data_IF_124164810292
#
_entry.id   IF_124164810292
#
_cell.length_a   1.000
_cell.length_b   1.000
_cell.length_c   1.000
_cell.angle_alpha   90.00
_cell.angle_beta   90.00
_cell.angle_gamma   90.00
#
_symmetry.space_group_name_H-M   'P 1'
#
loop_
_entity.id
_entity.type
_entity.pdbx_description
1 polymer ?
#
# COMPACT_ATOMS: atom_id res chain seq x y z
N UNK A 1 33.91 -8.67 -17.63
CA UNK A 1 34.00 -8.47 -18.75
C UNK A 1 32.91 -7.79 -18.99
N UNK A 2 32.92 -6.26 -19.53
CA UNK A 2 31.88 -5.83 -20.61
C UNK A 2 31.60 -6.02 -21.79
N UNK A 3 31.09 -6.13 -22.16
CA UNK A 3 30.17 -6.92 -23.89
C UNK A 3 30.48 -5.70 -25.13
N UNK A 4 31.50 -5.81 -25.97
CA UNK A 4 31.42 -5.05 -27.16
C UNK A 4 30.48 -4.16 -27.73
N UNK A 5 29.19 -4.36 -27.40
CA UNK A 5 28.04 -4.23 -27.61
C UNK A 5 27.06 -3.17 -26.83
N UNK A 6 27.47 -2.73 -25.62
CA UNK A 6 26.98 -2.13 -24.26
C UNK A 6 28.23 -0.87 -25.16
N UNK A 7 29.24 -0.73 -25.08
CA UNK A 7 30.57 -0.08 -25.68
C UNK A 7 30.00 0.86 -26.84
N UNK A 8 29.67 0.68 -28.19
CA UNK A 8 29.03 0.97 -29.28
C UNK A 8 27.86 1.85 -29.00
N UNK A 9 26.86 1.58 -27.82
CA UNK A 9 25.53 2.17 -27.56
C UNK A 9 25.95 3.10 -27.19
N UNK A 10 27.06 3.87 -25.49
CA UNK A 10 27.51 4.62 -25.45
C UNK A 10 27.94 5.79 -25.80
N UNK A 11 28.63 5.59 -27.03
CA UNK A 11 29.46 6.39 -28.28
C UNK A 11 28.39 6.95 -28.85
N UNK A 12 27.75 5.95 -29.55
CA UNK A 12 26.46 6.69 -30.01
C UNK A 12 25.65 7.58 -29.01
N UNK A 13 25.11 7.61 -28.01
CA UNK A 13 24.65 8.32 -27.84
C UNK A 13 25.48 9.52 -26.79
N UNK A 14 27.02 9.66 -27.12
CA UNK A 14 27.47 10.90 -26.58
C UNK A 14 27.26 11.71 -28.28
N UNK A 15 27.92 10.92 -29.50
CA UNK A 15 27.36 11.80 -30.68
C UNK A 15 26.00 12.47 -30.81
N UNK A 16 25.14 11.92 -30.48
CA UNK A 16 23.90 12.93 -30.36
C UNK A 16 23.37 13.49 -29.34
N UNK A 17 23.89 13.59 -28.36
CA UNK A 17 23.99 14.40 -26.79
C UNK A 17 25.09 15.86 -26.89
N UNK A 18 26.27 15.35 -27.42
CA UNK A 18 27.54 16.29 -27.20
C UNK A 18 28.11 15.65 -25.97
N UNK A 19 27.25 15.44 -25.00
CA UNK A 19 27.99 15.13 -23.53
C UNK A 19 28.13 13.76 -23.32
N UNK A 20 29.26 13.47 -22.48
CA UNK A 20 30.17 12.36 -22.08
C UNK A 20 29.60 11.36 -21.65
N UNK A 21 28.67 10.37 -21.98
CA UNK A 21 27.78 9.40 -20.97
C UNK A 21 28.49 8.51 -20.36
N UNK A 22 29.52 8.60 -19.21
CA UNK A 22 29.55 7.27 -18.94
C UNK A 22 28.92 6.23 -18.01
N UNK A 23 29.43 5.13 -17.91
CA UNK A 23 28.73 4.00 -16.98
C UNK A 23 28.80 4.80 -15.49
N UNK A 24 27.46 4.86 -15.28
CA UNK A 24 27.50 4.80 -13.72
C UNK A 24 27.61 3.84 -12.98
N UNK A 25 29.01 4.12 -12.25
CA UNK A 25 29.42 2.84 -11.35
C UNK A 25 29.04 3.23 -10.15
N UNK A 26 27.71 2.12 -9.77
CA UNK A 26 27.06 2.14 -7.99
C UNK A 26 28.30 1.97 -7.53
N UNK A 27 28.26 2.41 -6.13
CA UNK A 27 29.12 2.52 -4.69
C UNK A 27 28.11 1.23 -4.05
N UNK A 28 28.27 -0.37 -4.02
CA UNK A 28 27.48 -0.80 -3.81
C UNK A 28 27.67 -1.28 -2.35
N UNK A 29 28.49 -0.84 -1.31
CA UNK A 29 28.17 -0.15 -0.44
C UNK A 29 27.17 0.66 0.31
N UNK A 30 26.78 1.70 -0.22
CA UNK A 30 26.07 2.53 0.20
C UNK A 30 24.59 1.99 -0.51
N UNK A 31 23.88 0.61 -1.28
CA UNK A 31 23.00 0.52 -1.62
C UNK A 31 22.78 -1.11 -0.75
N UNK A 32 23.57 -1.58 0.36
CA UNK A 32 23.88 -2.76 0.66
C UNK A 32 22.80 -2.17 1.74
N UNK A 33 22.65 -1.09 2.30
CA UNK A 33 21.53 -0.88 3.38
C UNK A 33 20.13 -1.14 3.43
N UNK A 34 19.86 -0.41 1.99
CA UNK A 34 18.55 -0.55 1.44
C UNK A 34 18.33 -2.50 1.06
N UNK A 35 18.79 -3.36 0.83
CA UNK A 35 19.24 -4.32 1.01
C UNK A 35 17.82 -5.26 1.25
N UNK A 36 17.68 -5.20 2.74
CA UNK A 36 17.10 -5.64 3.78
C UNK A 36 15.14 -4.93 3.53
N UNK A 37 15.42 -3.77 2.86
CA UNK A 37 14.01 -3.14 2.80
C UNK A 37 13.43 -3.75 1.39
N UNK A 38 14.33 -4.19 0.56
CA UNK A 38 13.90 -4.73 -1.12
C UNK A 38 13.73 -5.67 -0.73
N UNK A 39 14.35 -6.77 0.03
CA UNK A 39 13.67 -8.37 0.52
C UNK A 39 12.69 -8.07 1.56
N UNK A 40 12.00 -7.47 2.17
CA UNK A 40 11.31 -7.49 3.20
C UNK A 40 9.70 -7.00 1.97
N UNK A 41 10.40 -6.47 1.23
CA UNK A 41 8.98 -5.83 0.02
C UNK A 41 8.91 -6.90 -1.37
N UNK A 42 9.38 -7.62 -1.74
CA UNK A 42 9.65 -9.00 -2.35
C UNK A 42 8.80 -10.01 -1.66
N UNK A 43 9.85 -10.49 0.12
CA UNK A 43 8.68 -11.57 0.49
C UNK A 43 7.55 -11.04 0.63
N UNK A 44 6.81 -10.18 0.36
CA UNK A 44 5.57 -9.92 0.73
C UNK A 44 4.99 -9.76 -0.68
N UNK A 45 5.26 -9.99 -1.72
CA UNK A 45 5.52 -10.09 -2.97
C UNK A 45 5.05 -11.64 -3.12
N UNK A 46 4.43 -12.28 -2.70
CA UNK A 46 3.97 -13.75 -2.70
C UNK A 46 3.17 -14.05 -4.32
N UNK A 47 3.40 -15.38 -5.02
CA UNK A 47 2.60 -15.91 -5.48
C UNK A 47 1.15 -15.51 -5.66
N UNK A 48 0.70 -15.60 -4.67
CA UNK A 48 -1.05 -15.90 -4.46
C UNK A 48 -1.30 -14.23 -4.53
N UNK A 49 -0.35 -13.26 -3.72
CA UNK A 49 -0.39 -11.65 -3.95
C UNK A 49 -0.03 -11.56 -5.20
N UNK A 50 0.28 -11.78 -6.55
CA UNK A 50 0.63 -11.87 -7.76
C UNK A 50 -1.21 -12.47 -8.81
N UNK A 51 -1.38 -13.21 -8.15
CA UNK A 51 -2.43 -14.29 -8.97
C UNK A 51 -4.00 -13.06 -8.27
N UNK A 52 -3.80 -12.68 -6.95
CA UNK A 52 -4.83 -11.70 -6.79
C UNK A 52 -4.83 -10.13 -7.05
N UNK A 53 -3.49 -9.71 -7.74
CA UNK A 53 -3.43 -8.47 -8.06
C UNK A 53 -3.92 -8.55 -9.74
N UNK A 54 -3.35 -9.62 -10.61
CA UNK A 54 -3.69 -9.71 -11.66
C UNK A 54 -5.24 -9.91 -12.01
N UNK A 55 -5.95 -10.79 -11.33
CA UNK A 55 -7.35 -10.82 -11.27
C UNK A 55 -7.97 -9.98 -10.55
N UNK A 56 -7.88 -9.16 -10.29
CA UNK A 56 -8.38 -7.62 -9.57
C UNK A 56 -7.84 -6.73 -10.65
N UNK A 57 -6.47 -6.41 -11.72
CA UNK A 57 -6.36 -5.94 -12.70
C UNK A 57 -7.35 -5.97 -14.06
N UNK A 58 -7.55 -7.13 -14.03
CA UNK A 58 -8.74 -8.08 -15.14
C UNK A 58 -9.86 -7.91 -14.73
N UNK A 59 -10.34 -7.58 -13.69
CA UNK A 59 -11.39 -7.41 -13.47
C UNK A 59 -11.91 -5.52 -13.61
N UNK A 60 -10.66 -4.21 -12.98
CA UNK A 60 -10.83 -2.92 -12.98
C UNK A 60 -10.83 -2.70 -15.08
N UNK A 61 -10.38 -3.60 -15.57
CA UNK A 61 -9.98 -3.60 -17.20
C UNK A 61 -11.55 -3.95 -17.89
N UNK A 62 -12.14 -4.93 -17.39
CA UNK A 62 -13.73 -5.22 -17.86
C UNK A 62 -14.77 -4.55 -17.67
N UNK A 63 -14.82 -3.78 -15.93
CA UNK A 63 -15.39 -3.18 -16.15
C UNK A 63 -14.71 -1.20 -16.31
N UNK A 64 -13.88 -0.94 -16.78
CA UNK A 64 -13.55 -0.25 -17.55
C UNK A 64 -13.74 0.29 -19.17
N UNK A 65 -13.87 -1.22 -19.37
CA UNK A 65 -13.66 -1.37 -21.38
C UNK A 65 -15.34 -0.92 -21.63
N UNK A 66 -14.53 0.05 -22.62
CA UNK A 66 -16.50 0.47 -23.16
C UNK A 66 -17.68 -0.29 -24.31
N UNK A 67 -16.30 -0.97 -24.65
CA UNK A 67 -16.95 -2.04 -25.55
C UNK A 67 -17.49 -3.19 -24.56
N UNK A 68 -17.35 -3.63 -23.90
CA UNK A 68 -18.04 -4.37 -23.11
C UNK A 68 -19.09 -4.04 -21.97
N UNK A 69 -18.83 -2.65 -21.51
CA UNK A 69 -20.18 -1.90 -20.75
C UNK A 69 -21.49 -1.16 -22.13
N UNK A 70 -21.09 -1.34 -23.08
CA UNK A 70 -22.28 -1.07 -24.43
C UNK A 70 -22.85 -2.33 -25.06
N UNK A 71 -21.85 -2.98 -25.62
CA UNK A 71 -22.06 -4.44 -26.68
C UNK A 71 -22.47 -5.81 -25.79
N UNK A 72 -22.04 -5.81 -24.46
CA UNK A 72 -22.66 -7.40 -23.72
C UNK A 72 -23.25 -7.13 -22.28
N UNK A 73 -22.92 -5.85 -21.59
CA UNK A 73 -23.49 -5.90 -20.58
C UNK A 73 -24.78 -5.00 -20.64
N UNK A 74 -25.10 -4.87 -21.50
CA UNK A 74 -26.37 -4.20 -21.96
C UNK A 74 -27.48 -5.55 -21.87
N UNK A 75 -27.05 -6.56 -22.46
CA UNK A 75 -27.58 -7.79 -22.91
C UNK A 75 -27.42 -8.77 -21.41
N UNK A 76 -26.31 -9.06 -20.92
CA UNK A 76 -26.01 -9.56 -19.74
C UNK A 76 -26.04 -8.89 -18.31
N UNK A 77 -27.22 -7.90 -17.77
CA UNK A 77 -26.52 -7.12 -16.59
C UNK A 77 -26.50 -8.31 -15.10
N UNK A 78 -27.26 -9.73 -15.09
CA UNK A 78 -26.61 -10.53 -14.55
C UNK A 78 -25.16 -10.86 -14.36
N UNK A 79 -24.22 -10.83 -15.45
CA UNK A 79 -22.55 -10.32 -15.51
C UNK A 79 -21.79 -9.40 -14.60
N UNK A 80 -22.47 -8.79 -15.32
CA UNK A 80 -22.09 -7.43 -14.50
C UNK A 80 -22.43 -6.76 -12.70
N UNK A 81 -23.84 -7.40 -12.17
CA UNK A 81 -23.76 -7.85 -11.07
C UNK A 81 -23.25 -8.93 -10.33
N UNK A 82 -22.86 -9.68 -10.74
CA UNK A 82 -21.63 -11.08 -10.57
C UNK A 82 -20.27 -10.48 -10.51
N UNK A 83 -19.84 -9.70 -11.26
CA UNK A 83 -18.99 -9.04 -10.96
C UNK A 83 -18.92 -8.15 -10.39
N UNK A 84 -19.67 -7.39 -9.87
CA UNK A 84 -19.36 -6.33 -8.74
C UNK A 84 -19.57 -7.23 -7.45
N UNK A 85 -20.40 -7.92 -6.95
CA UNK A 85 -20.51 -8.88 -6.11
C UNK A 85 -19.60 -10.16 -5.78
N UNK A 86 -18.71 -10.10 -6.47
CA UNK A 86 -17.70 -11.16 -6.62
C UNK A 86 -16.73 -10.63 -5.52
N UNK A 87 -16.16 -11.61 -4.57
CA UNK A 87 -15.64 -11.84 -2.98
C UNK A 87 -14.06 -10.76 -3.43
N UNK A 88 -14.17 -10.04 -1.92
CA UNK A 88 -13.19 -8.69 -2.38
C UNK A 88 -11.61 -9.46 -2.09
N UNK A 89 -11.45 -9.67 -3.54
CA UNK A 89 -9.67 -10.13 -3.36
C UNK A 89 -9.32 -9.32 -2.32
N UNK A 90 -8.33 -9.90 -1.17
CA UNK A 90 -7.69 -8.91 -0.31
C UNK A 90 -6.31 -8.35 -0.77
N UNK A 91 -6.20 -7.03 -1.91
CA UNK A 91 -5.45 -6.24 -1.67
C UNK A 91 -4.08 -6.58 -0.66
N UNK A 92 -2.45 -6.86 -0.95
CA UNK A 92 -1.55 -6.95 -0.77
C UNK A 92 -1.55 -6.12 0.93
N UNK A 93 -1.66 -6.46 2.09
CA UNK A 93 -1.55 -5.40 2.85
C UNK A 93 -0.08 -4.36 2.57
N UNK A 94 -0.16 -3.25 2.46
CA UNK A 94 0.48 -2.25 1.95
C UNK A 94 1.41 -1.84 3.68
N UNK A 95 2.62 -2.08 3.87
CA UNK A 95 2.74 -2.12 5.31
C UNK A 95 3.30 -0.10 5.04
N UNK A 96 3.03 0.82 5.92
CA UNK A 96 3.50 1.62 5.59
C UNK A 96 4.69 2.08 6.41
N UNK A 97 5.29 1.69 7.05
CA UNK A 97 6.75 1.51 7.32
C UNK A 97 7.85 1.04 6.14
N UNK A 98 7.57 0.76 5.03
CA UNK A 98 8.24 0.57 3.91
C UNK A 98 8.42 1.37 3.04
N UNK A 99 7.44 2.12 3.12
CA UNK A 99 7.23 3.56 2.69
C UNK A 99 8.28 4.56 3.40
N UNK A 100 8.61 4.42 4.46
CA UNK A 100 9.76 5.27 5.20
C UNK A 100 10.68 5.05 4.80
N UNK A 101 12.32 5.54 4.64
CA UNK A 101 13.46 5.13 4.92
C UNK A 101 13.79 5.07 6.20
N UNK A 102 14.68 4.61 6.77
CA UNK A 102 14.99 5.23 8.54
C UNK A 102 16.65 5.37 8.43
N UNK A 103 16.61 6.61 9.04
CA UNK A 103 17.95 7.46 9.23
C UNK A 103 19.14 6.53 9.23
N UNK A 104 19.07 5.64 9.78
CA UNK A 104 20.70 4.42 9.76
C UNK A 104 20.73 3.87 8.30
N UNK A 105 19.38 3.89 7.12
CA UNK A 105 19.90 3.75 5.56
C UNK A 105 20.22 4.74 5.08
N UNK A 106 20.45 6.54 5.39
CA UNK A 106 20.57 7.18 4.28
C UNK A 106 22.39 7.19 4.94
N UNK A 107 22.81 7.37 3.15
CA UNK A 107 24.17 8.31 3.14
C UNK A 107 24.24 9.14 3.89
N UNK A 108 25.78 10.08 4.51
CA UNK A 108 25.69 11.15 5.64
C UNK A 108 25.24 12.36 4.75
N UNK A 109 25.36 12.26 3.34
CA UNK A 109 25.36 13.79 2.45
C UNK A 109 24.00 13.93 2.18
N UNK A 110 23.07 12.92 2.51
CA UNK A 110 21.49 12.65 2.33
C UNK A 110 20.92 13.24 3.96
N UNK A 111 21.70 13.17 4.70
CA UNK A 111 21.28 13.37 6.14
C UNK A 111 21.33 14.75 6.48
N UNK A 112 22.49 15.06 5.98
CA UNK A 112 23.03 17.01 6.13
C UNK A 112 22.16 17.48 5.17
N UNK A 113 21.65 17.51 4.10
CA UNK A 113 20.68 17.98 3.24
C UNK A 113 19.07 18.27 3.85
N UNK A 114 18.91 16.75 4.51
CA UNK A 114 17.40 16.81 4.85
C UNK A 114 17.47 17.27 6.40
N UNK A 115 18.75 18.01 7.11
CA UNK A 115 18.96 18.41 8.28
C UNK A 115 18.11 17.37 9.58
N UNK A 116 18.65 16.20 8.97
CA UNK A 116 17.16 15.23 10.01
C UNK A 116 18.22 15.04 11.87
N UNK A 117 18.97 15.52 11.45
CA UNK A 117 19.75 15.84 13.03
C UNK A 117 18.85 16.71 14.27
N UNK A 118 18.75 17.65 13.82
CA UNK A 118 17.70 18.59 14.25
C UNK A 118 15.99 18.29 14.53
N UNK A 119 15.98 17.09 13.94
CA UNK A 119 14.20 16.60 13.11
C UNK A 119 14.38 15.49 14.70
N UNK A 120 15.25 15.65 15.18
CA UNK A 120 14.70 14.77 16.71
C UNK A 120 13.24 14.84 17.33
N UNK A 121 12.61 13.95 16.89
CA UNK A 121 11.59 13.96 17.22
C UNK A 121 11.16 14.39 18.72
N UNK A 122 10.41 15.93 18.57
CA UNK A 122 9.75 16.45 19.73
C UNK A 122 8.62 15.29 19.96
N UNK A 123 8.54 13.54 21.09
CA UNK A 123 7.75 13.64 20.94
C UNK A 123 6.41 14.07 20.75
N UNK A 124 5.67 14.06 19.65
CA UNK A 124 4.26 14.12 19.63
C UNK A 124 3.51 13.62 20.28
N UNK A 125 3.45 13.84 21.87
CA UNK A 125 2.41 13.75 23.06
C UNK A 125 0.72 14.15 22.05
N UNK A 126 0.92 13.44 20.90
CA UNK A 126 -0.68 13.46 20.45
C UNK A 126 -1.67 13.42 21.63
N UNK A 127 -2.13 14.17 22.22
CA UNK A 127 -2.65 14.01 23.24
C UNK A 127 -4.28 14.22 22.38
N UNK A 128 -4.91 12.82 22.26
CA UNK A 128 -5.67 12.30 21.67
C UNK A 128 -6.68 12.71 22.62
N UNK A 129 -7.50 13.53 22.47
CA UNK A 129 -8.41 13.80 23.52
C UNK A 129 -9.23 13.25 22.53
N UNK A 130 -9.88 11.93 22.36
CA UNK A 130 -10.45 11.51 22.15
C UNK A 130 -11.86 12.07 22.84
N UNK A 131 -12.77 12.59 22.43
CA UNK A 131 -13.86 13.45 23.17
C UNK A 131 -14.72 11.80 23.66
N UNK A 132 -14.11 11.28 24.87
CA UNK A 132 -15.15 10.05 25.34
C UNK A 132 -16.26 10.68 25.80
N UNK A 133 -17.15 9.63 25.56
CA UNK A 133 -18.46 9.79 25.98
C UNK A 133 -18.43 10.02 27.26
N UNK A 134 -18.96 11.49 28.13
CA UNK A 134 -18.79 11.06 29.62
C UNK A 134 -19.18 10.48 30.71
N UNK A 135 -19.41 9.92 31.48
CA UNK A 135 -19.38 9.01 32.44
C UNK A 135 -20.95 8.85 32.14
N UNK A 136 -22.09 9.80 32.25
CA UNK A 136 -23.33 9.84 31.85
C UNK A 136 -23.55 9.37 30.65
N UNK A 137 -23.10 9.34 29.56
CA UNK A 137 -23.57 9.13 28.28
C UNK A 137 -23.03 7.89 28.26
N UNK A 138 -21.76 7.10 28.94
CA UNK A 138 -21.55 5.71 29.02
C UNK A 138 -22.49 5.12 29.63
N UNK A 139 -23.15 5.56 30.99
CA UNK A 139 -24.17 4.86 31.56
C UNK A 139 -25.47 4.48 31.12
N UNK A 140 -25.88 5.56 30.04
CA UNK A 140 -27.34 5.32 29.11
C UNK A 140 -27.12 5.25 27.88
N UNK A 141 -25.78 4.76 27.39
CA UNK A 141 -25.54 3.19 26.33
C UNK A 141 -25.60 2.44 26.81
N UNK A 142 -25.01 1.86 28.36
CA UNK A 142 -24.48 0.51 29.02
C UNK A 142 -26.20 0.06 29.26
N UNK A 143 -27.48 0.74 29.87
CA UNK A 143 -28.68 0.75 29.92
C UNK A 143 -29.51 0.72 28.74
N UNK A 144 -29.26 1.23 27.19
CA UNK A 144 -30.09 1.19 26.28
C UNK A 144 -29.32 -0.10 25.79
N UNK A 145 -28.28 -0.91 25.49
CA UNK A 145 -27.60 -1.92 25.61
C UNK A 145 -28.39 -3.20 26.03
N UNK A 146 -28.52 -3.07 27.45
CA UNK A 146 -28.71 -3.85 28.19
C UNK A 146 -30.19 -4.24 28.41
N UNK A 147 -31.39 -3.18 27.58
CA UNK A 147 -32.98 -3.18 27.51
C UNK A 147 -32.83 -3.99 26.18
N UNK A 148 -32.13 -3.57 25.00
CA UNK A 148 -32.06 -4.93 23.80
C UNK A 148 -31.57 -5.96 23.86
N UNK A 149 -31.13 -6.36 25.42
CA UNK A 149 -30.76 -7.78 25.21
C UNK A 149 -31.64 -9.07 24.57
N UNK A 150 -31.68 -9.64 24.37
CA UNK A 150 -32.58 -11.25 23.96
C UNK A 150 -32.51 -12.21 24.90
N UNK A 151 -31.58 -12.35 25.53
CA UNK A 151 -31.60 -12.92 26.50
C UNK A 151 -32.40 -12.87 28.09
N UNK A 152 -32.53 -11.25 28.35
CA UNK A 152 -33.54 -11.20 29.35
C UNK A 152 -35.10 -10.81 28.55
N UNK A 153 -35.26 -11.14 27.76
CA UNK A 153 -36.57 -10.70 27.18
C UNK A 153 -37.25 -12.02 26.92
N UNK A 154 -36.52 -13.01 26.86
CA UNK A 154 -36.71 -14.56 26.92
C UNK A 154 -37.09 -14.99 28.08
N UNK A 155 -36.74 -14.68 29.01
CA UNK A 155 -37.20 -15.20 30.91
C UNK A 155 -38.62 -14.63 31.32
N UNK A 156 -39.13 -13.11 31.04
CA UNK A 156 -40.80 -12.69 31.24
C UNK A 156 -42.19 -13.45 30.40
N UNK A 157 -41.52 -14.80 29.33
CA UNK A 157 -42.20 -15.04 28.70
C UNK A 157 -42.93 -17.23 29.15
N UNK A 158 -42.74 -16.76 30.45
CA UNK A 158 -43.18 -18.40 31.42
C UNK A 158 -43.69 -18.22 32.38
N UNK A 159 -45.62 -17.71 32.24
CA UNK A 159 -46.60 -17.77 32.83
C UNK A 159 -47.92 -18.35 32.21
#
# INVERSE_FOLDING_TARGET
MIGQEERDCLDKVTEVTGISVDRFKFKMEQVEGLRGRASDALDKCSKRAIRDGRVAEIKQAILNSKKLQEEYFTRHENDLMALRHDANLKKVSKRSDLANIPTYLLPAQIKNSLNIENARLKPQTKNYHKKGLSTKEKQALLKKRRANDPLKTKAKRAK
#
